data_IF_687901723184
#
_entry.id   IF_687901723184
#
_cell.length_a   1.000
_cell.length_b   1.000
_cell.length_c   1.000
_cell.angle_alpha   90.00
_cell.angle_beta   90.00
_cell.angle_gamma   90.00
#
_symmetry.space_group_name_H-M   'P 1'
#
loop_
_entity.id
_entity.type
_entity.pdbx_description
1 polymer ?
#
# COMPACT_ATOMS: atom_id res chain seq x y z
N UNK A 1 7.36 -12.15 24.68
CA UNK A 1 6.92 -13.09 23.50
C UNK A 1 5.65 -13.54 23.49
N UNK A 2 4.74 -12.51 22.28
CA UNK A 2 2.91 -12.64 22.71
C UNK A 2 2.89 -13.87 21.31
N UNK A 3 2.31 -15.06 22.41
CA UNK A 3 1.96 -16.18 21.05
C UNK A 3 1.07 -15.60 19.94
N UNK A 4 1.17 -15.91 18.83
CA UNK A 4 0.11 -15.65 17.76
C UNK A 4 -1.17 -16.35 17.71
N UNK A 5 -2.29 -15.86 17.57
CA UNK A 5 -3.19 -16.57 17.85
C UNK A 5 -3.02 -17.71 16.26
N UNK A 6 -3.44 -18.90 16.53
CA UNK A 6 -3.18 -20.15 15.19
C UNK A 6 -4.44 -20.41 14.73
N UNK A 7 -5.38 -19.33 14.07
CA UNK A 7 -6.66 -19.47 13.74
C UNK A 7 -6.21 -19.00 11.94
N UNK A 8 -6.91 -19.91 11.13
CA UNK A 8 -6.64 -19.20 9.57
C UNK A 8 -6.52 -17.88 9.39
N UNK A 9 -5.51 -17.63 8.71
CA UNK A 9 -4.82 -16.34 8.64
C UNK A 9 -6.04 -15.31 7.62
N UNK A 10 -6.75 -14.37 8.06
CA UNK A 10 -7.85 -13.82 6.82
C UNK A 10 -7.30 -12.64 6.96
N UNK A 11 -6.82 -12.18 5.32
CA UNK A 11 -6.42 -10.88 4.73
C UNK A 11 -7.54 -9.82 4.89
N UNK A 12 -6.58 -8.70 6.01
CA UNK A 12 -7.49 -7.24 6.79
C UNK A 12 -7.53 -6.21 5.53
N UNK A 13 -6.82 -6.42 4.61
CA UNK A 13 -6.64 -5.53 3.09
C UNK A 13 -6.97 -5.53 2.08
N UNK A 14 -7.15 -4.48 0.92
CA UNK A 14 -7.45 -4.82 -0.05
C UNK A 14 -6.28 -4.50 -0.96
N UNK A 15 -6.05 -5.10 -1.93
CA UNK A 15 -4.65 -5.07 -2.59
C UNK A 15 -4.66 -4.02 -3.28
N UNK A 16 -3.66 -2.96 -3.91
CA UNK A 16 -3.38 -2.07 -4.62
C UNK A 16 -2.10 -2.58 -5.14
N UNK A 17 -1.96 -1.74 -6.60
CA UNK A 17 -0.92 -1.55 -7.62
C UNK A 17 -0.05 -0.05 -7.57
N UNK A 18 1.11 0.63 -7.40
CA UNK A 18 1.76 1.22 -7.63
C UNK A 18 1.99 1.63 -9.29
N UNK A 19 1.01 2.03 -9.91
CA UNK A 19 1.42 2.46 -10.91
C UNK A 19 2.49 4.01 -11.23
N UNK A 20 2.47 4.73 -10.50
CA UNK A 20 4.13 5.80 -10.60
C UNK A 20 3.86 6.75 -9.79
N UNK A 21 4.10 7.97 -9.80
CA UNK A 21 3.69 8.95 -9.47
C UNK A 21 3.12 9.73 -10.59
N UNK A 22 3.02 10.90 -9.84
CA UNK A 22 1.82 12.42 -10.72
C UNK A 22 2.66 12.52 -11.81
N UNK A 23 2.48 12.48 -13.40
CA UNK A 23 3.40 13.14 -14.01
C UNK A 23 2.63 14.28 -15.29
N UNK A 24 3.31 14.59 -15.74
CA UNK A 24 3.49 15.65 -16.93
C UNK A 24 4.07 14.28 -18.23
N UNK A 25 4.28 14.90 -19.98
CA UNK A 25 5.03 13.94 -20.41
C UNK A 25 6.23 13.60 -20.37
N UNK A 26 6.93 15.11 -19.87
CA UNK A 26 8.35 14.42 -19.64
C UNK A 26 8.32 15.32 -18.09
N UNK A 27 8.11 15.96 -17.14
CA UNK A 27 7.68 16.13 -16.11
C UNK A 27 7.50 15.03 -15.39
N UNK A 28 7.87 14.37 -13.75
CA UNK A 28 7.51 13.88 -12.63
C UNK A 28 7.67 14.47 -11.53
N UNK A 29 6.26 14.18 -10.89
CA UNK A 29 6.22 14.66 -9.44
C UNK A 29 6.14 13.98 -8.43
N UNK A 30 6.98 13.36 -7.64
CA UNK A 30 7.16 12.23 -7.15
C UNK A 30 6.52 12.61 -5.37
N UNK A 31 6.21 13.50 -5.06
CA UNK A 31 5.36 14.19 -4.11
C UNK A 31 4.22 13.37 -3.62
N UNK A 32 3.08 12.76 -4.86
CA UNK A 32 2.08 12.52 -4.92
C UNK A 32 2.11 10.83 -6.18
N UNK A 33 1.68 10.12 -5.44
CA UNK A 33 1.85 8.27 -5.67
C UNK A 33 0.41 8.36 -6.32
N UNK A 34 0.91 7.49 -7.65
CA UNK A 34 -0.71 6.95 -8.56
C UNK A 34 -0.84 5.08 -8.13
N UNK A 35 -2.02 5.19 -7.31
CA UNK A 35 -2.18 3.85 -6.75
C UNK A 35 -3.77 3.34 -7.65
N UNK A 36 -3.45 1.94 -8.21
CA UNK A 36 -4.71 1.30 -8.25
C UNK A 36 -5.19 0.53 -7.52
N UNK A 37 -6.67 0.49 -6.98
CA UNK A 37 -6.93 -0.38 -5.92
C UNK A 37 -7.77 -1.36 -6.77
N UNK A 38 -7.68 -2.79 -6.50
CA UNK A 38 -7.81 -4.02 -7.04
C UNK A 38 -9.15 -4.03 -6.63
N UNK A 39 -10.30 -4.13 -8.24
CA UNK A 39 -11.43 -4.41 -7.54
C UNK A 39 -12.14 -3.03 -8.19
N UNK A 40 -11.51 -1.73 -8.13
CA UNK A 40 -11.99 -0.69 -8.38
C UNK A 40 -11.69 0.11 -9.37
N UNK A 41 -13.21 0.35 -10.45
CA UNK A 41 -13.23 0.71 -12.07
C UNK A 41 -13.26 1.84 -12.00
N UNK A 42 -14.50 1.93 -11.12
CA UNK A 42 -15.40 3.60 -11.18
C UNK A 42 -14.59 4.87 -10.41
N UNK A 43 -15.03 5.78 -10.62
CA UNK A 43 -14.99 7.11 -9.77
C UNK A 43 -15.11 7.01 -8.51
N UNK A 44 -17.07 6.62 -7.93
CA UNK A 44 -17.70 6.78 -7.60
C UNK A 44 -17.41 6.05 -6.33
N UNK A 45 -16.74 4.62 -6.72
CA UNK A 45 -16.10 3.33 -5.84
C UNK A 45 -14.75 4.19 -5.06
N UNK A 46 -14.16 5.12 -5.76
CA UNK A 46 -13.07 5.35 -5.20
C UNK A 46 -13.38 6.16 -4.30
N UNK A 47 -14.31 7.37 -4.50
CA UNK A 47 -14.67 7.89 -3.17
C UNK A 47 -14.72 7.90 -1.84
N UNK A 48 -15.21 6.22 -1.52
CA UNK A 48 -15.43 5.53 -0.39
C UNK A 48 -13.33 5.25 0.12
N UNK A 49 -12.80 5.16 -0.72
CA UNK A 49 -11.67 5.11 -0.09
C UNK A 49 -10.94 6.25 0.23
N UNK A 50 -11.65 7.33 0.37
CA UNK A 50 -11.01 8.95 0.39
C UNK A 50 -10.51 8.73 1.83
N UNK A 51 -9.43 9.08 2.27
CA UNK A 51 -8.95 9.41 3.78
C UNK A 51 -8.37 8.31 4.29
N UNK A 52 -8.42 6.96 4.04
CA UNK A 52 -8.03 5.76 3.80
C UNK A 52 -6.25 5.81 4.13
N UNK A 53 -6.03 4.36 5.12
CA UNK A 53 -4.15 4.48 5.10
C UNK A 53 -3.86 3.76 4.73
N UNK A 54 -2.82 3.62 4.01
CA UNK A 54 -2.06 2.55 2.82
C UNK A 54 -0.85 2.66 3.88
N UNK A 55 -0.28 1.22 3.28
CA UNK A 55 0.65 0.95 3.95
C UNK A 55 1.81 0.24 2.66
N UNK A 56 3.07 1.23 2.34
CA UNK A 56 4.24 0.47 1.57
C UNK A 56 5.34 -0.61 2.43
N UNK A 57 5.09 -2.07 2.22
CA UNK A 57 5.67 -3.23 3.04
C UNK A 57 6.49 -3.70 2.25
N UNK A 58 7.77 -3.27 2.26
CA UNK A 58 9.21 -3.92 1.81
C UNK A 58 10.40 -4.69 2.66
N UNK A 59 10.79 -6.07 1.50
CA UNK A 59 11.66 -6.22 2.87
C UNK A 59 13.07 -5.94 2.96
N UNK A 60 13.85 -5.84 3.59
CA UNK A 60 15.20 -5.08 3.70
C UNK A 60 16.39 -6.49 4.16
N UNK A 61 17.52 -6.07 3.13
CA UNK A 61 18.77 -7.23 4.07
C UNK A 61 18.64 -6.98 5.27
N UNK A 62 19.22 -5.75 5.82
CA UNK A 62 19.59 -5.38 7.28
C UNK A 62 18.10 -5.71 7.87
N UNK A 63 18.44 -5.99 9.48
CA UNK A 63 17.37 -6.40 10.36
C UNK A 63 17.14 -4.67 11.19
N UNK A 64 15.91 -4.21 11.06
CA UNK A 64 16.19 -3.07 11.87
C UNK A 64 14.76 -3.69 12.81
N UNK A 65 14.60 -3.28 13.93
CA UNK A 65 13.92 -3.49 15.32
C UNK A 65 13.37 -5.38 15.13
N UNK A 66 14.67 -5.65 14.73
CA UNK A 66 14.29 -7.28 15.04
C UNK A 66 13.62 -7.71 13.55
N UNK A 67 13.41 -7.10 13.25
CA UNK A 67 12.32 -7.72 11.64
C UNK A 67 13.32 -6.96 10.74
N UNK A 68 12.90 -8.08 9.45
CA UNK A 68 13.53 -7.80 7.98
C UNK A 68 12.50 -6.55 7.26
N UNK A 69 11.21 -6.23 7.35
CA UNK A 69 10.20 -5.82 7.05
C UNK A 69 10.21 -4.41 7.39
N UNK A 70 10.19 -3.46 6.52
CA UNK A 70 10.37 -1.91 6.59
C UNK A 70 8.49 -1.97 5.85
N UNK A 71 8.00 -0.83 6.59
CA UNK A 71 6.55 -0.15 6.10
C UNK A 71 6.42 1.52 5.67
N UNK A 72 6.59 2.22 5.02
CA UNK A 72 5.87 3.42 4.67
C UNK A 72 4.35 3.53 4.78
N UNK A 73 4.25 4.45 5.61
CA UNK A 73 2.80 4.72 5.50
C UNK A 73 2.38 5.97 4.57
N UNK A 74 0.97 5.54 4.22
CA UNK A 74 0.26 6.86 3.23
C UNK A 74 -0.99 7.11 4.05
N UNK A 75 -1.54 7.62 2.47
CA UNK A 75 -3.28 7.88 2.77
C UNK A 75 -3.26 8.64 1.71
N UNK A 76 -4.68 7.87 1.22
CA UNK A 76 -5.45 7.92 0.20
C UNK A 76 -6.12 9.95 0.14
N UNK A 77 -5.83 10.11 -0.78
CA UNK A 77 -6.35 11.80 -0.99
C UNK A 77 -7.26 11.83 -1.97
N UNK A 78 -7.10 12.02 -2.90
CA UNK A 78 -8.46 12.15 -4.36
C UNK A 78 -8.23 11.34 -5.52
N UNK A 79 -9.19 10.59 -6.21
CA UNK A 79 -9.12 10.09 -7.27
C UNK A 79 -8.66 10.67 -8.49
N UNK A 80 -7.95 9.86 -9.31
CA UNK A 80 -7.34 10.56 -10.49
C UNK A 80 -8.24 9.11 -11.40
N UNK A 81 -8.42 10.54 -12.82
CA UNK A 81 -9.19 9.94 -13.58
C UNK A 81 -10.36 9.13 -14.02
N UNK A 82 -10.35 8.22 -14.16
CA UNK A 82 -11.91 7.63 -14.29
C UNK A 82 -11.89 6.37 -14.30
N UNK A 83 -10.58 5.49 -14.17
CA UNK A 83 -10.41 4.31 -14.02
C UNK A 83 -9.97 3.56 -12.61
N UNK A 84 -10.36 4.63 -11.69
CA UNK A 84 -10.00 3.70 -10.67
C UNK A 84 -8.88 4.20 -9.72
N UNK A 85 -8.29 4.97 -10.59
CA UNK A 85 -6.97 5.16 -9.30
C UNK A 85 -6.61 6.39 -8.24
N UNK A 86 -6.40 6.13 -7.55
CA UNK A 86 -6.37 7.14 -6.60
C UNK A 86 -4.80 7.77 -6.07
N UNK A 87 -4.98 9.33 -6.24
CA UNK A 87 -3.60 9.94 -5.75
C UNK A 87 -3.52 9.19 -4.24
N UNK A 88 -2.22 8.84 -4.08
CA UNK A 88 -1.66 8.60 -2.76
C UNK A 88 -0.73 9.53 -2.29
N UNK A 89 -0.30 10.02 -0.58
CA UNK A 89 0.65 10.68 -0.22
C UNK A 89 1.26 10.24 0.54
N UNK A 90 2.58 9.66 0.59
CA UNK A 90 3.27 9.40 1.49
C UNK A 90 3.72 10.18 2.89
N UNK A 91 4.39 9.28 4.04
CA UNK A 91 5.29 10.28 5.04
C UNK A 91 6.69 10.15 4.26
N UNK A 92 7.15 9.64 3.58
CA UNK A 92 8.37 9.33 2.82
C UNK A 92 7.73 8.97 0.88
N UNK A 93 9.06 9.72 0.35
CA UNK A 93 8.10 9.40 -0.89
C UNK A 93 8.27 7.95 -1.06
N UNK A 94 7.95 7.26 -2.06
CA UNK A 94 8.23 6.21 -2.35
C UNK A 94 9.37 5.84 -3.40
N UNK A 95 10.02 4.74 -3.25
CA UNK A 95 11.43 4.66 -3.93
C UNK A 95 10.76 3.73 -5.14
N UNK A 96 11.56 4.41 -6.45
CA UNK A 96 11.23 4.49 -7.96
C UNK A 96 11.02 2.70 -8.25
N UNK A 97 11.81 1.58 -7.70
CA UNK A 97 11.84 0.36 -7.30
C UNK A 97 10.13 -0.38 -7.01
N UNK A 98 9.27 0.64 -6.59
CA UNK A 98 8.13 -0.16 -6.09
C UNK A 98 6.85 0.05 -6.75
N UNK A 99 7.48 0.85 -8.28
CA UNK A 99 6.35 0.78 -9.58
C UNK A 99 6.16 -0.57 -10.32
N UNK A 100 5.06 -0.51 -10.60
CA UNK A 100 5.13 -1.58 -11.73
C UNK A 100 4.98 -2.87 -10.78
N UNK A 101 5.21 -3.06 -9.61
CA UNK A 101 5.23 -4.88 -8.53
C UNK A 101 3.83 -5.28 -8.08
N UNK A 102 2.85 -5.18 -8.79
CA UNK A 102 1.54 -5.31 -8.62
C UNK A 102 0.49 -5.56 -9.15
N UNK A 103 0.53 -6.67 -9.86
CA UNK A 103 -0.39 -7.92 -10.50
C UNK A 103 -0.17 -9.07 -9.89
N UNK A 104 1.04 -9.91 -9.96
CA UNK A 104 1.32 -11.19 -9.16
C UNK A 104 2.35 -11.14 -8.69
N UNK A 105 2.71 -10.66 -7.73
CA UNK A 105 3.69 -10.67 -6.60
C UNK A 105 2.84 -11.48 -5.76
N UNK A 106 2.96 -12.55 -4.97
CA UNK A 106 2.45 -13.19 -4.13
C UNK A 106 3.36 -12.88 -2.84
N UNK A 107 2.46 -11.52 -2.46
CA UNK A 107 3.29 -10.82 -1.32
C UNK A 107 3.08 -11.51 -0.18
N UNK A 108 4.22 -12.15 0.48
CA UNK A 108 4.68 -12.99 1.38
C UNK A 108 4.15 -12.05 2.85
N UNK A 109 3.54 -11.07 2.81
CA UNK A 109 2.62 -9.94 3.87
C UNK A 109 1.64 -10.83 4.49
N UNK A 110 1.29 -12.12 4.23
CA UNK A 110 0.67 -12.88 5.71
C UNK A 110 1.51 -13.15 6.60
N UNK A 111 2.51 -13.07 6.53
CA UNK A 111 3.82 -12.90 7.60
C UNK A 111 3.80 -11.86 8.29
N UNK A 112 4.11 -10.86 6.87
CA UNK A 112 4.96 -9.70 7.33
C UNK A 112 3.49 -8.48 8.22
N UNK A 113 2.31 -8.84 7.17
CA UNK A 113 1.22 -8.12 7.91
C UNK A 113 1.09 -8.22 9.70
N UNK A 114 1.34 -9.41 10.55
CA UNK A 114 1.13 -9.82 11.35
C UNK A 114 2.34 -9.35 12.59
N UNK A 115 3.99 -8.98 12.01
CA UNK A 115 4.37 -8.86 12.72
C UNK A 115 4.93 -6.89 12.61
N UNK A 116 4.65 -6.64 11.28
CA UNK A 116 4.54 -4.82 11.76
C UNK A 116 2.76 -4.61 12.37
N UNK A 117 2.83 -4.10 13.27
CA UNK A 117 1.90 -3.78 14.43
C UNK A 117 1.36 -3.15 13.90
N UNK A 118 0.48 -3.50 12.79
CA UNK A 118 -0.72 -2.37 12.45
C UNK A 118 -1.66 -2.45 13.38
N UNK A 119 -1.94 -1.43 14.54
CA UNK A 119 -2.73 -1.42 15.33
C UNK A 119 -4.23 -1.77 14.54
N UNK A 120 -4.89 -2.59 15.62
CA UNK A 120 -6.02 -3.13 15.35
C UNK A 120 -7.12 -2.18 14.92
N UNK A 121 -7.17 -0.90 15.23
CA UNK A 121 -8.00 0.16 14.11
C UNK A 121 -8.68 0.10 13.42
N UNK A 122 -7.80 -0.22 12.29
CA UNK A 122 -8.31 0.37 10.97
C UNK A 122 -8.51 -1.16 9.77
N UNK A 123 -9.93 -1.55 9.75
CA UNK A 123 -10.63 -2.16 9.00
C UNK A 123 -10.18 -2.51 7.71
N UNK A 124 -9.71 -0.99 6.93
CA UNK A 124 -9.32 -0.82 5.17
C UNK A 124 -7.67 -0.33 5.29
N UNK A 125 -6.95 -0.95 5.25
CA UNK A 125 -6.04 -0.82 5.04
C UNK A 125 -5.45 -0.73 3.79
N UNK A 126 -5.34 -0.48 2.90
CA UNK A 126 -4.59 -0.72 1.66
C UNK A 126 -3.05 -1.16 1.56
N UNK A 127 -2.71 -2.15 1.05
CA UNK A 127 -1.51 -2.94 1.47
C UNK A 127 -0.91 -2.91 -0.08
N UNK A 128 0.35 -2.37 -0.29
CA UNK A 128 1.04 -1.83 -1.24
C UNK A 128 2.30 -3.20 -0.73
N UNK A 129 3.00 -3.99 -1.80
CA UNK A 129 3.99 -4.45 -1.99
C UNK A 129 5.29 -4.48 -2.91
N UNK A 130 6.63 -4.27 -2.09
CA UNK A 130 7.76 -4.55 -2.41
C UNK A 130 8.50 -5.60 -2.96
#
# INVERSE_FOLDING_TARGET
MVKGRTGQRVRLYVRGTILGYKRSKSNQYETTSLVQIEGVNTKEDVAWYAGKRMAYIYKAKTKSNETRYRCIWGKVTRPHGNSGVVRAKFMSNLPPESMCRGARSECSCTRAASKVRIRKRLIFSICLAG
#
